data_IF_267881206032
#
_entry.id   IF_267881206032
#
_cell.length_a   1.000
_cell.length_b   1.000
_cell.length_c   1.000
_cell.angle_alpha   90.00
_cell.angle_beta   90.00
_cell.angle_gamma   90.00
#
_symmetry.space_group_name_H-M   'P 1'
#
loop_
_entity.id
_entity.type
_entity.pdbx_description
1 polymer ?
#
# COMPACT_ATOMS: atom_id res chain seq x y z
N UNK A 1 -1.63 -15.71 -3.22
CA UNK A 1 -0.84 -14.97 -4.22
C UNK A 1 -0.64 -13.25 -3.56
N UNK A 2 0.26 -13.54 -2.84
CA UNK A 2 0.96 -11.89 -2.62
C UNK A 2 1.73 -11.59 -4.12
N UNK A 3 0.98 -10.97 -4.90
CA UNK A 3 1.67 -9.91 -5.70
C UNK A 3 2.02 -8.51 -4.74
N UNK A 4 3.16 -8.07 -4.20
CA UNK A 4 3.67 -7.33 -3.49
C UNK A 4 2.91 -5.85 -4.08
N UNK A 5 2.26 -5.02 -3.50
CA UNK A 5 1.80 -3.95 -3.70
C UNK A 5 3.44 -3.03 -4.39
N UNK A 6 3.00 -1.94 -5.29
CA UNK A 6 4.31 -1.61 -5.68
C UNK A 6 4.71 -0.18 -5.07
N UNK A 7 3.52 -0.17 -4.41
CA UNK A 7 3.17 1.06 -3.19
C UNK A 7 3.55 0.81 -2.09
N UNK A 8 3.80 1.98 -0.98
CA UNK A 8 3.95 1.73 0.18
C UNK A 8 2.23 1.10 0.93
N UNK A 9 2.18 0.51 1.99
CA UNK A 9 0.98 0.53 2.32
C UNK A 9 0.17 1.62 3.38
N UNK A 10 0.55 2.84 3.49
CA UNK A 10 0.36 4.15 3.88
C UNK A 10 1.40 5.15 4.30
N UNK A 11 1.13 5.99 4.34
CA UNK A 11 1.68 7.76 4.20
C UNK A 11 1.05 8.61 5.67
N UNK A 12 2.09 9.62 5.52
CA UNK A 12 1.35 10.78 6.63
C UNK A 12 0.56 11.40 6.07
N UNK A 13 -0.59 11.81 7.12
CA UNK A 13 -1.58 12.90 6.47
C UNK A 13 -0.96 14.35 6.92
N UNK A 14 -1.04 15.39 6.40
CA UNK A 14 -1.05 16.70 6.76
C UNK A 14 -1.75 17.59 5.92
N UNK A 15 -1.11 18.63 5.83
CA UNK A 15 -1.57 19.96 4.63
C UNK A 15 -1.90 19.38 3.58
N UNK A 16 -1.08 18.26 3.36
CA UNK A 16 -1.65 17.93 1.74
C UNK A 16 -1.56 16.55 2.15
N UNK A 17 -2.36 15.72 1.25
CA UNK A 17 -2.50 14.23 1.41
C UNK A 17 -1.29 13.34 1.39
N UNK A 18 -0.22 13.82 0.74
CA UNK A 18 1.44 13.22 0.85
C UNK A 18 1.67 14.16 1.75
N UNK A 19 1.69 13.89 3.05
CA UNK A 19 2.56 14.86 3.63
C UNK A 19 4.19 15.67 4.02
N UNK A 20 4.23 16.68 3.41
CA UNK A 20 5.52 17.16 2.85
C UNK A 20 6.39 16.34 1.94
N UNK A 21 5.65 15.82 1.25
CA UNK A 21 5.96 14.91 -0.12
C UNK A 21 7.79 15.21 -0.74
N UNK A 22 7.76 16.09 -1.43
CA UNK A 22 8.93 16.56 -2.09
C UNK A 22 9.52 17.84 -1.27
N UNK A 23 9.29 18.47 -0.16
CA UNK A 23 9.42 19.13 0.96
C UNK A 23 10.63 18.82 2.17
N UNK A 24 10.01 17.81 2.25
CA UNK A 24 10.37 17.21 3.69
C UNK A 24 10.10 15.43 4.04
N UNK A 25 9.76 15.19 3.12
CA UNK A 25 9.16 13.58 3.21
C UNK A 25 9.79 12.81 4.19
N UNK A 26 11.15 12.82 3.74
CA UNK A 26 12.60 12.31 5.14
C UNK A 26 11.92 12.33 6.33
N UNK A 27 12.10 13.36 6.84
CA UNK A 27 11.67 13.89 8.19
C UNK A 27 10.62 13.34 8.89
N UNK A 28 9.37 14.11 7.79
CA UNK A 28 8.34 13.24 8.43
C UNK A 28 7.65 11.67 8.54
N UNK A 29 8.62 11.07 7.42
CA UNK A 29 8.52 9.52 7.37
C UNK A 29 9.29 8.79 7.53
N UNK A 30 10.57 9.23 7.69
CA UNK A 30 11.21 8.34 8.00
C UNK A 30 12.37 8.86 9.28
N UNK A 31 11.91 10.22 9.96
CA UNK A 31 12.86 10.89 11.23
C UNK A 31 14.26 10.90 10.69
N UNK A 32 14.34 11.89 9.61
CA UNK A 32 16.10 11.78 9.00
C UNK A 32 16.51 10.95 8.40
N UNK A 33 15.80 9.53 8.70
CA UNK A 33 17.01 8.58 8.40
C UNK A 33 16.70 8.00 6.58
N UNK A 34 17.99 7.78 5.97
CA UNK A 34 17.48 7.35 4.41
C UNK A 34 16.65 6.24 4.15
N UNK A 35 15.95 6.68 3.15
CA UNK A 35 15.37 5.61 2.21
C UNK A 35 16.24 4.75 1.71
N UNK A 36 15.41 3.50 1.97
CA UNK A 36 16.05 2.36 1.15
C UNK A 36 16.27 2.34 -0.15
N UNK A 37 16.88 1.84 -0.86
CA UNK A 37 17.26 0.98 -2.34
C UNK A 37 16.84 0.24 -2.87
N UNK A 38 16.51 -0.60 -1.87
CA UNK A 38 15.59 -1.76 -2.38
C UNK A 38 14.38 -1.80 -2.56
N UNK A 39 14.72 -2.67 -3.93
CA UNK A 39 12.50 -2.45 -4.98
C UNK A 39 11.77 -2.96 -4.13
N UNK A 40 10.65 -2.35 -4.07
CA UNK A 40 9.72 -2.42 -3.27
C UNK A 40 9.80 -1.78 -1.90
N UNK A 41 10.44 -1.21 -1.68
CA UNK A 41 11.08 -0.45 -0.56
C UNK A 41 11.52 0.90 -0.23
N UNK A 42 11.92 1.52 -1.58
CA UNK A 42 12.35 2.48 -2.27
C UNK A 42 11.46 3.79 -2.17
N UNK A 43 10.19 3.06 -2.45
CA UNK A 43 8.97 4.27 -2.54
C UNK A 43 8.18 4.43 -1.61
N UNK A 44 8.98 3.17 -0.30
CA UNK A 44 7.88 3.81 0.91
C UNK A 44 8.07 5.17 1.27
N UNK A 45 6.89 5.99 2.03
CA UNK A 45 7.21 7.19 2.29
C UNK A 45 6.76 7.12 3.83
N UNK A 46 6.42 5.98 4.63
CA UNK A 46 6.28 5.74 5.84
C UNK A 46 6.80 4.27 6.38
N UNK A 47 8.12 4.82 7.09
CA UNK A 47 9.15 3.99 7.59
C UNK A 47 9.65 4.08 9.09
N UNK A 48 8.80 4.84 9.61
CA UNK A 48 9.59 5.23 11.04
C UNK A 48 8.40 4.72 12.45
N UNK A 49 8.67 4.29 13.33
CA UNK A 49 7.12 3.93 14.33
C UNK A 49 6.05 5.12 14.58
N UNK A 50 5.02 4.07 14.55
CA UNK A 50 4.09 5.14 14.62
C UNK A 50 3.95 5.47 16.26
N UNK A 51 3.42 7.04 16.35
CA UNK A 51 3.35 7.67 17.48
C UNK A 51 2.03 8.02 17.62
N UNK A 52 1.37 8.50 18.83
CA UNK A 52 0.14 9.31 19.25
C UNK A 52 0.03 10.12 18.28
N UNK A 53 -0.88 10.82 17.86
CA UNK A 53 -1.18 11.86 17.33
C UNK A 53 -1.09 11.85 15.89
N UNK A 54 -0.59 10.60 15.56
CA UNK A 54 -0.19 10.54 13.77
C UNK A 54 -1.69 10.05 13.22
N UNK A 55 -1.55 10.74 12.15
CA UNK A 55 -2.70 10.66 11.13
C UNK A 55 -2.02 10.39 9.64
N UNK A 56 -2.67 9.12 9.56
CA UNK A 56 -2.03 8.32 8.35
C UNK A 56 -2.68 7.52 7.55
N UNK A 57 -2.88 7.13 6.06
CA UNK A 57 -3.31 6.03 5.26
C UNK A 57 -2.87 5.08 5.87
N UNK A 58 -3.90 3.90 5.65
CA UNK A 58 -3.35 2.30 5.41
C UNK A 58 -4.38 1.98 4.23
N UNK A 59 -3.59 2.15 2.45
CA UNK A 59 -3.90 1.83 1.31
C UNK A 59 -3.94 0.08 0.74
N UNK A 60 -3.96 -0.80 1.58
CA UNK A 60 -3.30 -2.25 0.96
C UNK A 60 -4.00 -2.01 -0.90
N UNK A 61 -3.13 -2.43 -1.28
CA UNK A 61 -3.31 -2.90 -2.97
C UNK A 61 -2.89 -4.34 -3.20
N UNK A 62 -3.68 -4.87 -4.34
CA UNK A 62 -3.35 -5.63 -5.18
C UNK A 62 -3.34 -5.17 -6.50
N UNK A 63 -2.38 -5.32 -7.89
CA UNK A 63 -1.88 -4.85 -9.00
C UNK A 63 -1.42 -5.64 -10.06
N UNK A 64 -2.08 -6.20 -10.75
CA UNK A 64 -1.57 -6.89 -11.94
C UNK A 64 -0.94 -6.23 -13.11
N UNK A 65 0.25 -6.24 -13.09
CA UNK A 65 0.71 -5.91 -14.02
C UNK A 65 1.35 -6.24 -14.81
N UNK A 66 1.49 -6.62 -16.49
CA UNK A 66 1.42 -7.78 -17.11
C UNK A 66 3.04 -7.82 -17.78
N UNK A 67 3.89 -6.63 -17.40
CA UNK A 67 4.92 -6.73 -17.63
C UNK A 67 5.73 -7.05 -16.59
N UNK A 68 5.69 -7.22 -15.48
CA UNK A 68 5.85 -7.13 -14.19
C UNK A 68 5.81 -9.42 -14.08
N UNK A 69 4.67 -9.41 -14.79
CA UNK A 69 3.95 -11.11 -14.56
C UNK A 69 5.08 -11.67 -16.09
N UNK A 70 5.61 -10.98 -17.00
CA UNK A 70 6.11 -11.42 -17.99
C UNK A 70 7.63 -11.54 -17.47
N UNK A 71 8.27 -10.74 -16.93
CA UNK A 71 9.35 -10.58 -16.78
C UNK A 71 9.73 -11.67 -15.56
N UNK A 72 8.96 -11.53 -14.80
CA UNK A 72 8.56 -12.61 -13.52
C UNK A 72 8.67 -14.34 -14.07
N UNK A 73 7.82 -14.55 -14.95
CA UNK A 73 7.34 -15.51 -15.32
C UNK A 73 8.86 -16.13 -16.37
N UNK A 74 9.38 -15.06 -16.86
CA UNK A 74 10.87 -15.48 -17.58
C UNK A 74 11.66 -16.03 -16.74
N UNK A 75 11.80 -14.80 -15.51
CA UNK A 75 13.28 -15.39 -14.53
C UNK A 75 13.05 -16.83 -14.11
N UNK A 76 11.38 -17.15 -13.96
CA UNK A 76 11.23 -17.88 -12.76
C UNK A 76 11.17 -17.34 -11.53
N UNK A 77 10.97 -16.20 -11.18
CA UNK A 77 11.15 -15.48 -9.93
C UNK A 77 9.76 -15.96 -8.98
N UNK A 78 9.91 -16.22 -7.66
CA UNK A 78 8.93 -16.55 -6.69
C UNK A 78 8.08 -17.77 -7.88
N UNK A 79 8.80 -18.70 -8.23
CA UNK A 79 7.78 -19.89 -8.70
C UNK A 79 7.18 -20.77 -7.31
N UNK A 80 7.40 -20.78 -6.43
CA UNK A 80 6.96 -21.48 -5.71
C UNK A 80 6.09 -21.12 -5.01
N UNK A 81 5.88 -19.34 -5.02
CA UNK A 81 4.37 -18.72 -4.04
C UNK A 81 3.71 -18.19 -5.58
N UNK A 82 4.00 -18.13 -6.83
CA UNK A 82 3.21 -17.56 -7.68
C UNK A 82 2.72 -18.49 -8.29
N UNK A 83 1.79 -18.77 -8.57
CA UNK A 83 0.70 -19.73 -9.65
C UNK A 83 0.41 -18.42 -11.15
N UNK A 84 1.58 -18.69 -12.01
CA UNK A 84 1.63 -17.28 -13.02
C UNK A 84 0.47 -18.01 -14.33
N UNK A 85 -0.24 -19.38 -14.63
CA UNK A 85 -0.81 -19.63 -15.27
C UNK A 85 -2.46 -18.92 -14.56
N UNK A 86 -2.79 -19.07 -13.37
CA UNK A 86 -3.81 -18.84 -13.04
C UNK A 86 -3.31 -16.67 -12.79
N UNK A 87 -2.77 -16.38 -12.50
CA UNK A 87 -2.35 -14.94 -13.20
C UNK A 87 -2.47 -14.26 -14.62
N UNK A 88 -2.69 -15.47 -15.36
CA UNK A 88 -3.02 -15.08 -16.83
C UNK A 88 -4.38 -14.74 -16.87
N UNK A 89 -5.42 -15.10 -16.05
CA UNK A 89 -6.66 -14.34 -16.39
C UNK A 89 -6.58 -13.25 -15.64
N UNK A 90 -6.12 -12.92 -14.79
CA UNK A 90 -6.00 -11.06 -14.58
C UNK A 90 -5.46 -10.09 -14.91
N UNK A 91 -4.72 -10.41 -16.00
CA UNK A 91 -4.08 -9.20 -16.63
C UNK A 91 -4.80 -7.82 -16.97
N UNK A 92 -6.08 -8.25 -17.22
CA UNK A 92 -6.80 -6.99 -17.83
C UNK A 92 -7.73 -6.49 -16.57
N UNK A 93 -7.39 -6.79 -15.42
CA UNK A 93 -8.35 -6.79 -13.64
C UNK A 93 -7.66 -5.06 -13.50
N UNK A 94 -6.19 -4.72 -14.00
CA UNK A 94 -5.30 -3.84 -12.99
C UNK A 94 -4.93 -4.40 -11.73
N UNK A 95 -5.87 -3.80 -10.91
CA UNK A 95 -5.72 -3.70 -9.48
C UNK A 95 -7.14 -3.28 -8.82
N UNK A 96 -6.73 -3.16 -7.47
CA UNK A 96 -7.86 -2.91 -6.41
C UNK A 96 -7.12 -2.42 -5.42
N UNK A 97 -7.48 -1.60 -4.65
CA UNK A 97 -7.00 -0.80 -3.38
C UNK A 97 -8.08 -0.55 -2.24
N UNK A 98 -8.07 -0.67 -1.07
CA UNK A 98 -8.69 -0.34 -0.14
C UNK A 98 -8.05 0.90 0.65
N UNK A 99 -8.54 2.11 0.50
CA UNK A 99 -8.04 3.34 1.60
C UNK A 99 -8.25 3.64 2.79
N UNK A 100 -7.99 3.38 3.77
CA UNK A 100 -8.88 4.64 4.78
C UNK A 100 -7.85 5.17 5.88
N UNK A 101 -8.12 6.45 6.58
CA UNK A 101 -7.35 7.37 7.15
C UNK A 101 -7.54 7.20 8.54
N UNK A 102 -6.40 6.78 9.79
CA UNK A 102 -6.43 6.51 10.74
C UNK A 102 -5.58 7.56 11.94
N UNK A 103 -6.26 7.89 12.75
CA UNK A 103 -5.69 8.31 14.15
C UNK A 103 -4.91 7.43 15.04
N UNK A 104 -3.72 7.51 15.18
CA UNK A 104 -3.15 6.82 15.90
C UNK A 104 -3.27 7.45 17.48
N UNK A 105 -3.30 6.75 18.41
CA UNK A 105 -3.88 6.72 19.72
C UNK A 105 -2.87 6.37 20.80
N UNK A 106 -3.07 6.48 22.15
CA UNK A 106 -1.84 5.54 23.23
C UNK A 106 -2.58 4.13 23.12
N UNK A 107 -3.35 3.47 22.73
CA UNK A 107 -4.01 2.35 23.02
C UNK A 107 -4.08 1.67 21.87
N UNK A 108 -3.99 2.09 20.32
CA UNK A 108 -4.18 1.65 19.18
C UNK A 108 -4.67 2.68 17.81
N UNK A 109 -5.62 2.39 17.26
CA UNK A 109 -6.00 3.66 15.90
C UNK A 109 -7.30 3.42 16.18
N UNK A 110 -7.52 5.03 15.68
CA UNK A 110 -8.94 5.58 15.73
C UNK A 110 -9.18 5.40 14.22
N UNK A 111 -10.20 4.69 13.36
CA UNK A 111 -10.69 5.43 12.25
C UNK A 111 -11.39 6.44 11.84
N UNK A 112 -10.64 7.18 11.08
CA UNK A 112 -11.32 8.70 10.58
C UNK A 112 -12.26 8.46 9.61
N UNK A 113 -13.68 9.22 9.52
CA UNK A 113 -14.94 9.70 8.88
C UNK A 113 -15.55 8.15 8.92
N UNK A 114 -16.23 7.71 7.95
CA UNK A 114 -17.22 6.40 7.68
C UNK A 114 -16.67 5.25 7.17
N UNK A 115 -16.81 4.23 7.81
CA UNK A 115 -16.61 2.76 7.01
C UNK A 115 -16.78 2.87 5.77
N UNK A 116 -16.04 2.64 4.86
CA UNK A 116 -16.33 2.03 3.55
C UNK A 116 -16.67 0.86 3.19
N UNK A 117 -17.26 0.39 2.73
CA UNK A 117 -17.57 -1.09 2.46
C UNK A 117 -16.26 -1.54 2.07
N UNK A 118 -16.04 -2.87 2.30
CA UNK A 118 -14.55 -3.57 1.84
C UNK A 118 -14.71 -4.81 1.71
N UNK A 119 -15.64 -5.54 2.25
CA UNK A 119 -16.35 -6.93 1.95
C UNK A 119 -17.09 -7.35 0.84
N UNK A 120 -16.79 -8.30 0.46
CA UNK A 120 -17.80 -9.19 -0.88
C UNK A 120 -18.95 -8.57 -0.81
N UNK A 121 -19.54 -8.71 0.32
CA UNK A 121 -20.71 -8.72 0.69
C UNK A 121 -21.49 -7.38 0.98
N UNK A 122 -20.51 -6.42 1.70
CA UNK A 122 -20.76 -5.42 1.62
C UNK A 122 -21.07 -4.49 0.34
N UNK A 123 -19.81 -4.56 -0.37
CA UNK A 123 -20.17 -4.01 -1.75
C UNK A 123 -21.07 -4.30 -2.78
N UNK A 124 -21.35 -6.17 -2.79
CA UNK A 124 -22.21 -6.21 -3.54
C UNK A 124 -24.02 -5.50 -3.01
N UNK A 125 -24.07 -5.53 -1.96
CA UNK A 125 -24.91 -5.06 -1.16
C UNK A 125 -25.45 -3.26 -1.40
N UNK A 126 -24.66 -3.03 -2.20
CA UNK A 126 -24.61 -1.40 -2.85
C UNK A 126 -25.23 -1.46 -4.22
N UNK A 127 -25.69 -2.67 -4.56
CA UNK A 127 -26.26 -2.71 -6.38
C UNK A 127 -27.48 -2.65 -6.69
#
# INVERSE_FOLDING_TARGET
>A
VLFRSPCGLGHMMGLDVHDMENLGEVWVGYDGQPKSTQFGRKSLRLARPLEPGFVLTIEPGIYFIPELIDYWKAEKRFKDFINYDKLESYRDFTGLRNEEDYLITEDGARLLGKKVPFTTEEVEALR
#
